data_IF_473938239330
#
_entry.id   IF_473938239330
#
_cell.length_a   1.000
_cell.length_b   1.000
_cell.length_c   1.000
_cell.angle_alpha   90.00
_cell.angle_beta   90.00
_cell.angle_gamma   90.00
#
_symmetry.space_group_name_H-M   'P 1'
#
loop_
_entity.id
_entity.type
_entity.pdbx_description
1 polymer ?
#
# COMPACT_ATOMS: atom_id res chain seq x y z
N UNK A 1 17.36 1.72 -54.40
CA UNK A 1 17.00 2.15 -52.76
C UNK A 1 17.22 1.30 -52.06
N UNK A 2 17.82 1.45 -51.26
CA UNK A 2 17.97 0.55 -49.83
C UNK A 2 16.75 0.87 -49.55
N UNK A 3 16.23 0.03 -49.06
CA UNK A 3 15.14 0.01 -47.62
C UNK A 3 15.50 0.00 -46.72
N UNK A 4 15.61 1.38 -46.13
CA UNK A 4 15.82 1.47 -44.07
C UNK A 4 14.81 0.47 -43.42
N UNK A 5 15.35 0.12 -42.54
CA UNK A 5 14.28 -0.14 -41.36
C UNK A 5 13.10 0.74 -40.41
N UNK A 6 13.04 1.77 -40.51
CA UNK A 6 12.49 2.99 -40.54
C UNK A 6 11.05 3.18 -41.63
N UNK A 7 11.27 2.29 -42.83
CA UNK A 7 10.91 2.74 -43.48
C UNK A 7 9.44 2.11 -43.66
N UNK A 8 9.84 0.78 -42.63
CA UNK A 8 9.10 -0.62 -42.68
C UNK A 8 8.30 -0.70 -40.95
N UNK A 9 9.31 -0.06 -40.20
CA UNK A 9 8.93 0.14 -38.57
C UNK A 9 8.41 1.30 -38.24
N UNK A 10 7.42 1.25 -37.71
CA UNK A 10 7.47 2.23 -37.05
C UNK A 10 7.22 2.18 -35.50
N UNK A 11 7.64 2.95 -34.49
CA UNK A 11 7.53 2.85 -33.36
C UNK A 11 6.22 3.68 -32.49
N UNK A 12 5.63 2.51 -32.08
CA UNK A 12 4.63 3.80 -31.34
C UNK A 12 5.11 4.07 -30.10
N UNK A 13 5.14 5.26 -30.11
CA UNK A 13 5.30 6.22 -28.98
C UNK A 13 4.77 5.86 -27.69
N UNK A 14 2.95 5.20 -27.47
CA UNK A 14 2.70 4.84 -26.28
C UNK A 14 3.00 3.68 -25.75
N UNK A 15 3.64 3.18 -26.03
CA UNK A 15 4.57 1.80 -25.57
C UNK A 15 5.64 2.14 -24.88
N UNK A 16 6.31 3.27 -25.29
CA UNK A 16 7.66 3.20 -25.01
C UNK A 16 7.52 3.56 -23.32
N UNK A 17 6.57 3.93 -22.31
CA UNK A 17 6.70 4.75 -21.17
C UNK A 17 6.78 3.58 -20.31
N UNK A 18 7.88 3.42 -19.40
CA UNK A 18 7.62 2.61 -17.90
C UNK A 18 6.35 2.84 -17.04
N UNK A 19 5.51 1.87 -16.53
CA UNK A 19 4.62 1.95 -15.79
C UNK A 19 5.38 1.94 -14.62
N UNK A 20 5.01 3.01 -13.51
CA UNK A 20 5.33 3.10 -11.70
C UNK A 20 4.03 2.98 -11.96
N UNK A 21 3.87 1.73 -10.45
CA UNK A 21 3.09 1.50 -9.76
C UNK A 21 2.80 3.01 -9.30
N UNK A 22 2.80 3.51 -8.61
CA UNK A 22 2.68 4.64 -7.67
C UNK A 22 1.97 5.83 -8.31
N UNK A 23 2.51 6.18 -9.59
CA UNK A 23 2.50 7.26 -9.98
C UNK A 23 0.87 7.30 -11.45
N UNK A 24 0.95 5.87 -12.04
CA UNK A 24 0.13 5.63 -12.94
C UNK A 24 -1.45 4.66 -11.99
N UNK A 25 -1.12 4.54 -10.90
CA UNK A 25 -2.83 4.41 -10.33
C UNK A 25 -4.30 4.92 -11.20
N UNK A 26 -5.30 4.50 -11.46
CA UNK A 26 -6.23 4.88 -11.71
C UNK A 26 -5.95 4.85 -13.32
N UNK A 27 -5.11 4.65 -13.87
CA UNK A 27 -5.13 4.65 -15.17
C UNK A 27 -5.46 3.76 -16.59
N UNK A 28 -6.72 3.71 -16.45
CA UNK A 28 -7.93 2.75 -17.00
C UNK A 28 -6.86 2.82 -19.10
N UNK A 29 -6.50 4.24 -19.24
CA UNK A 29 -5.72 3.60 -20.51
C UNK A 29 -4.50 3.18 -20.22
N UNK A 30 -3.78 2.73 -19.59
CA UNK A 30 -2.60 1.88 -19.46
C UNK A 30 -3.42 0.47 -19.25
N UNK A 31 -5.00 0.25 -18.78
CA UNK A 31 -5.07 -1.52 -18.45
C UNK A 31 -5.39 -1.53 -20.18
N UNK A 32 -6.01 -0.42 -21.14
CA UNK A 32 -6.84 -1.05 -22.38
C UNK A 32 -5.52 -1.33 -23.54
N UNK A 33 -4.13 -0.38 -22.53
CA UNK A 33 -2.97 -0.88 -23.75
C UNK A 33 -1.97 -2.38 -23.59
N UNK A 34 -2.12 -3.30 -22.27
CA UNK A 34 -2.01 -4.03 -21.94
C UNK A 34 -2.08 -5.12 -22.86
N UNK A 35 -1.00 -5.81 -22.83
CA UNK A 35 -0.80 -6.94 -24.40
C UNK A 35 -0.56 -8.55 -23.42
N UNK A 36 -1.32 -9.01 -23.42
CA UNK A 36 -1.33 -10.35 -22.39
C UNK A 36 -0.43 -11.31 -22.79
N UNK A 37 0.26 -11.72 -22.19
CA UNK A 37 1.38 -13.15 -22.76
C UNK A 37 0.91 -13.97 -21.65
N UNK A 38 1.51 -15.46 -21.88
CA UNK A 38 1.33 -16.61 -21.79
C UNK A 38 1.76 -16.58 -20.04
N UNK A 39 3.08 -16.07 -19.65
CA UNK A 39 3.39 -15.87 -18.73
C UNK A 39 2.73 -14.86 -17.31
N UNK A 40 2.59 -13.43 -18.32
CA UNK A 40 2.07 -12.40 -17.38
C UNK A 40 0.77 -12.92 -17.05
N UNK A 41 0.08 -13.61 -18.33
CA UNK A 41 -1.31 -14.55 -17.41
C UNK A 41 -1.12 -15.29 -16.41
N UNK A 42 -0.32 -16.19 -16.53
CA UNK A 42 0.06 -16.92 -15.11
C UNK A 42 0.06 -16.12 -14.46
N UNK A 43 1.07 -14.91 -14.00
CA UNK A 43 1.27 -14.22 -12.70
C UNK A 43 -0.18 -13.81 -12.15
N UNK A 44 -0.86 -13.66 -13.20
CA UNK A 44 -2.27 -12.10 -13.08
C UNK A 44 -3.09 -13.68 -12.21
N UNK A 45 -3.31 -15.08 -12.68
CA UNK A 45 -3.99 -16.10 -12.26
C UNK A 45 -3.37 -16.38 -10.94
N UNK A 46 -2.34 -16.71 -10.68
CA UNK A 46 -2.10 -16.66 -9.44
C UNK A 46 -2.19 -15.79 -8.30
N UNK A 47 -2.19 -14.57 -8.41
CA UNK A 47 -2.91 -13.52 -7.78
C UNK A 47 -4.44 -13.38 -7.66
N UNK A 48 -4.82 -13.13 -8.54
CA UNK A 48 -6.57 -13.73 -8.43
C UNK A 48 -7.12 -14.77 -8.13
N UNK A 49 -6.37 -16.15 -7.71
CA UNK A 49 -6.75 -16.94 -7.41
C UNK A 49 -6.00 -17.36 -5.51
N UNK A 50 -5.00 -16.22 -5.24
CA UNK A 50 -4.97 -15.82 -3.92
C UNK A 50 -6.45 -15.30 -3.50
N UNK A 51 -6.64 -14.14 -4.13
CA UNK A 51 -7.56 -13.79 -3.70
C UNK A 51 -9.46 -14.16 -3.24
N UNK A 52 -9.27 -15.05 -4.26
CA UNK A 52 -10.77 -15.45 -4.34
C UNK A 52 -11.22 -16.88 -3.34
N UNK A 53 -9.56 -17.03 -3.66
CA UNK A 53 -9.87 -18.98 -2.16
C UNK A 53 -8.19 -18.51 -1.03
N UNK A 54 -9.41 -18.73 -0.03
CA UNK A 54 -8.28 -19.29 1.38
C UNK A 54 -6.91 -19.59 1.23
N UNK A 55 -5.39 -19.41 1.24
CA UNK A 55 -4.60 -20.29 1.00
C UNK A 55 -3.44 -19.46 1.25
N UNK A 56 -2.07 -20.41 0.96
CA UNK A 56 -1.19 -20.01 1.40
C UNK A 56 -0.13 -19.04 0.30
N UNK A 57 -0.47 -19.15 -0.99
CA UNK A 57 -0.27 -18.11 -2.13
C UNK A 57 -0.08 -16.56 -2.11
N UNK A 58 -0.69 -16.47 -0.74
CA UNK A 58 -0.91 -14.68 -0.38
C UNK A 58 0.65 -14.12 -0.34
N UNK A 59 1.50 -14.66 -0.34
CA UNK A 59 2.72 -14.19 -0.44
C UNK A 59 3.81 -14.53 -1.18
N UNK A 60 4.39 -13.27 -2.42
CA UNK A 60 5.15 -13.60 -2.92
C UNK A 60 6.44 -13.02 -3.52
N UNK A 61 7.27 -13.78 -4.73
CA UNK A 61 8.08 -12.61 -4.85
C UNK A 61 8.04 -13.09 -6.31
N UNK A 62 8.16 -11.96 -6.88
CA UNK A 62 7.96 -12.01 -8.76
C UNK A 62 9.41 -11.51 -8.83
N UNK A 63 10.44 -12.41 -9.32
CA UNK A 63 11.47 -12.36 -9.99
C UNK A 63 11.86 -12.29 -11.38
N UNK A 64 12.50 -11.58 -12.14
CA UNK A 64 12.69 -11.78 -13.53
C UNK A 64 13.42 -10.76 -14.34
N UNK A 65 14.16 -10.54 -15.18
CA UNK A 65 14.71 -9.40 -15.96
C UNK A 65 14.19 -7.92 -16.19
N UNK A 66 15.17 -7.28 -16.40
CA UNK A 66 14.21 -5.79 -16.93
C UNK A 66 13.21 -5.62 -18.30
N UNK A 67 12.67 -5.12 -18.11
CA UNK A 67 11.83 -4.63 -19.21
C UNK A 67 10.71 -5.87 -19.65
N UNK A 68 10.25 -6.77 -19.19
CA UNK A 68 9.76 -8.00 -19.38
C UNK A 68 7.78 -8.03 -18.64
N UNK A 69 7.59 -6.76 -18.54
CA UNK A 69 6.07 -5.97 -18.23
C UNK A 69 6.07 -6.38 -16.29
N UNK A 70 7.06 -7.13 -15.67
CA UNK A 70 6.21 -7.01 -14.06
C UNK A 70 5.49 -6.21 -13.62
N UNK A 71 5.83 -4.60 -14.05
CA UNK A 71 5.17 -4.16 -13.60
C UNK A 71 3.91 -3.53 -13.65
N UNK A 72 4.25 -3.66 -15.24
CA UNK A 72 2.78 -3.51 -16.34
C UNK A 72 1.59 -4.71 -15.41
N UNK A 73 1.87 -5.55 -15.15
CA UNK A 73 1.22 -7.24 -15.17
C UNK A 73 0.83 -6.83 -14.01
N UNK A 74 1.59 -6.60 -12.58
CA UNK A 74 1.48 -6.05 -11.24
C UNK A 74 0.21 -4.41 -11.24
N UNK A 75 0.30 -3.69 -12.01
CA UNK A 75 -0.16 -2.46 -12.58
C UNK A 75 -1.65 -3.38 -12.83
N UNK A 76 -1.91 -3.84 -13.99
CA UNK A 76 -3.47 -4.24 -14.66
C UNK A 76 -3.74 -4.85 -12.90
N UNK A 77 -3.42 -5.65 -12.67
CA UNK A 77 -3.72 -6.63 -11.53
C UNK A 77 -4.58 -6.12 -10.37
N UNK A 78 -3.30 -5.07 -9.84
CA UNK A 78 -3.71 -3.77 -8.86
C UNK A 78 -5.12 -3.24 -9.43
N UNK A 79 -4.96 -2.87 -10.73
CA UNK A 79 -5.98 -2.18 -10.88
C UNK A 79 -7.37 -2.96 -11.28
N UNK A 80 -7.19 -4.21 -11.95
CA UNK A 80 -8.28 -5.36 -11.52
C UNK A 80 -9.16 -5.17 -10.36
N UNK A 81 -8.26 -5.42 -9.08
CA UNK A 81 -8.54 -5.25 -8.25
C UNK A 81 -8.89 -4.21 -6.80
N UNK A 82 -8.57 -3.16 -7.74
CA UNK A 82 -8.81 -1.52 -6.83
C UNK A 82 -9.93 -0.71 -7.40
N UNK A 83 -9.93 -0.67 -8.43
CA UNK A 83 -10.75 0.18 -9.64
C UNK A 83 -12.16 -0.50 -9.41
N UNK A 84 -13.48 1.06 -9.24
CA UNK A 84 -14.66 0.75 -9.54
C UNK A 84 -14.87 1.56 -10.57
N UNK A 85 -16.57 1.26 -10.77
CA UNK A 85 -17.24 2.05 -11.82
C UNK A 85 -17.36 1.57 -12.85
N UNK A 86 -18.65 1.80 -13.82
CA UNK A 86 -19.42 1.32 -14.47
C UNK A 86 -17.90 1.42 -16.52
N UNK A 87 -17.45 2.72 -16.13
CA UNK A 87 -16.10 2.49 -16.81
C UNK A 87 -15.26 1.60 -16.82
N UNK A 88 -14.77 1.46 -15.34
CA UNK A 88 -14.29 0.77 -14.85
C UNK A 88 -14.50 -0.82 -15.42
N UNK A 89 -16.04 -1.38 -15.29
CA UNK A 89 -16.14 -2.46 -15.37
C UNK A 89 -16.04 -2.86 -16.87
N UNK A 90 -16.49 -1.86 -18.09
CA UNK A 90 -16.48 -2.23 -19.38
C UNK A 90 -15.05 -2.90 -20.19
N UNK A 91 -14.09 -1.40 -19.11
CA UNK A 91 -12.59 -1.70 -19.65
C UNK A 91 -12.04 -3.02 -18.85
N UNK A 92 -12.23 -3.45 -17.73
CA UNK A 92 -12.21 -4.86 -17.67
C UNK A 92 -12.59 -5.97 -18.32
N UNK A 93 -14.00 -5.89 -18.57
CA UNK A 93 -14.91 -7.17 -19.76
C UNK A 93 -14.10 -7.18 -20.99
N UNK A 94 -13.56 -5.88 -22.02
CA UNK A 94 -12.02 -5.71 -22.49
C UNK A 94 -10.94 -6.65 -22.20
N UNK A 95 -10.46 -5.91 -21.03
CA UNK A 95 -9.09 -6.78 -20.55
C UNK A 95 -9.36 -8.19 -20.70
N UNK A 96 -10.56 -8.51 -20.18
CA UNK A 96 -11.28 -10.38 -20.06
C UNK A 96 -11.02 -10.94 -21.39
N UNK A 97 -11.51 -10.58 -22.30
CA UNK A 97 -11.93 -10.62 -24.06
C UNK A 97 -10.16 -10.77 -24.40
N UNK A 98 -9.53 -10.20 -24.26
CA UNK A 98 -8.03 -9.99 -24.73
C UNK A 98 -7.21 -11.23 -24.06
N UNK A 99 -7.72 -11.48 -23.05
CA UNK A 99 -6.79 -12.44 -22.14
C UNK A 99 -7.31 -13.90 -22.59
N UNK A 100 -8.72 -13.74 -22.76
CA UNK A 100 -9.43 -14.98 -23.38
C UNK A 100 -8.32 -15.92 -24.30
N UNK A 101 -7.75 -15.12 -25.02
CA UNK A 101 -7.41 -15.98 -25.81
C UNK A 101 -6.21 -16.00 -26.07
N UNK A 102 -5.21 -15.96 -24.70
CA UNK A 102 -4.18 -16.48 -23.88
C UNK A 102 -4.83 -17.48 -22.90
N UNK A 103 -5.45 -16.92 -22.15
CA UNK A 103 -6.29 -17.76 -21.02
C UNK A 103 -7.21 -17.90 -20.89
N UNK A 104 -7.92 -18.60 -20.76
CA UNK A 104 -9.68 -18.84 -20.92
C UNK A 104 -9.66 -18.40 -19.06
N UNK A 105 -8.69 -19.60 -18.34
CA UNK A 105 -8.81 -19.30 -16.96
C UNK A 105 -8.40 -17.85 -16.34
N UNK A 106 -7.41 -17.26 -16.59
CA UNK A 106 -7.48 -15.97 -16.29
C UNK A 106 -8.48 -14.93 -16.68
N UNK A 107 -8.98 -15.19 -17.80
CA UNK A 107 -9.95 -14.29 -18.03
C UNK A 107 -11.40 -14.60 -17.26
N UNK A 108 -11.83 -15.97 -16.71
CA UNK A 108 -12.67 -16.41 -15.69
C UNK A 108 -12.68 -15.82 -14.21
N UNK A 109 -11.44 -15.74 -14.21
CA UNK A 109 -10.76 -15.34 -12.57
C UNK A 109 -11.04 -13.52 -12.53
N UNK A 110 -11.11 -12.82 -13.55
CA UNK A 110 -10.72 -11.34 -13.81
C UNK A 110 -12.35 -11.48 -13.68
N UNK A 111 -13.35 -12.06 -14.66
CA UNK A 111 -14.75 -11.73 -14.11
C UNK A 111 -15.49 -12.11 -12.84
N UNK A 112 -14.80 -13.51 -12.24
CA UNK A 112 -15.43 -13.46 -11.05
C UNK A 112 -14.67 -12.77 -9.53
N UNK A 113 -14.00 -11.97 -9.95
CA UNK A 113 -13.36 -11.08 -9.14
C UNK A 113 -14.43 -9.71 -9.19
N UNK A 114 -14.18 -9.45 -10.24
CA UNK A 114 -15.43 -8.13 -10.61
C UNK A 114 -16.57 -8.66 -10.07
N UNK A 115 -17.65 -9.50 -10.34
CA UNK A 115 -19.09 -10.02 -10.32
C UNK A 115 -18.81 -10.24 -8.50
N UNK A 116 -17.87 -10.85 -7.61
CA UNK A 116 -17.95 -10.93 -6.62
C UNK A 116 -17.32 -9.75 -5.96
N UNK A 117 -17.52 -8.48 -6.66
CA UNK A 117 -16.72 -6.89 -5.84
C UNK A 117 -15.67 -7.05 -4.84
N UNK A 118 -14.82 -8.16 -5.32
CA UNK A 118 -13.76 -7.86 -4.58
C UNK A 118 -12.56 -6.76 -4.66
N UNK A 119 -12.58 -6.06 -3.68
CA UNK A 119 -12.04 -5.01 -3.76
C UNK A 119 -10.38 -4.89 -2.75
N UNK A 120 -9.34 -4.44 -2.92
CA UNK A 120 -8.01 -4.38 -2.19
C UNK A 120 -7.16 -3.39 -2.51
N UNK A 121 -7.44 -2.74 -1.41
CA UNK A 121 -6.67 -1.08 -1.54
C UNK A 121 -5.01 -1.11 -1.78
N UNK A 122 -4.29 -0.48 -3.06
CA UNK A 122 -2.84 -0.82 -3.52
C UNK A 122 -2.18 -0.29 -2.36
N UNK A 123 -0.98 -0.83 -1.56
CA UNK A 123 -0.27 -0.40 -0.79
C UNK A 123 1.04 -0.73 -1.51
N UNK A 124 1.93 0.12 -1.99
CA UNK A 124 3.39 0.23 -2.78
C UNK A 124 4.52 0.92 -1.82
N UNK A 125 5.18 -0.14 -1.64
CA UNK A 125 5.86 0.20 -1.02
C UNK A 125 7.50 0.46 -2.04
N UNK A 126 8.20 1.52 -1.60
CA UNK A 126 9.23 2.17 -2.59
C UNK A 126 10.44 2.45 -1.72
N UNK A 127 11.70 2.15 -1.92
CA UNK A 127 13.04 1.80 -1.75
C UNK A 127 13.40 3.06 -1.61
N UNK A 128 12.43 4.77 -1.44
CA UNK A 128 12.78 5.93 -1.34
C UNK A 128 13.20 5.78 0.32
N UNK A 129 13.47 4.97 1.54
CA UNK A 129 13.56 5.21 3.05
C UNK A 129 14.56 3.94 3.13
N UNK A 130 15.45 4.50 3.45
CA UNK A 130 16.59 3.89 4.39
C UNK A 130 16.25 3.03 5.34
N UNK A 131 15.21 3.09 6.03
CA UNK A 131 14.49 1.99 6.64
C UNK A 131 13.14 1.60 6.26
N UNK A 132 13.16 0.09 6.23
CA UNK A 132 12.39 -0.57 5.69
C UNK A 132 10.73 -0.23 6.30
N UNK A 133 11.00 -0.30 7.89
CA UNK A 133 9.58 0.18 8.75
C UNK A 133 9.05 1.28 8.66
N UNK A 134 9.91 2.47 8.16
CA UNK A 134 9.70 3.67 7.47
C UNK A 134 9.24 3.50 6.18
N UNK A 135 9.64 2.63 5.30
CA UNK A 135 8.80 2.76 3.96
C UNK A 135 7.63 2.00 4.04
N UNK A 136 7.11 0.72 4.85
CA UNK A 136 6.15 -0.01 4.90
C UNK A 136 5.22 1.50 5.68
N UNK A 137 5.34 1.89 6.25
CA UNK A 137 4.89 3.17 7.81
C UNK A 137 4.17 4.03 6.48
N UNK A 138 5.49 4.62 5.74
CA UNK A 138 4.53 5.96 4.90
C UNK A 138 3.63 5.56 3.51
N UNK A 139 3.93 3.92 2.65
CA UNK A 139 3.33 3.66 2.32
C UNK A 139 1.60 3.29 2.91
N UNK A 140 1.87 3.05 3.91
CA UNK A 140 0.57 2.59 4.22
C UNK A 140 -0.51 4.60 4.41
N UNK A 141 0.44 5.08 5.10
CA UNK A 141 -0.18 6.19 5.19
C UNK A 141 -0.70 7.02 3.91
N UNK A 142 0.32 6.60 2.49
CA UNK A 142 0.04 7.23 1.26
C UNK A 142 -1.54 6.52 1.03
N UNK A 143 -1.54 4.68 0.87
CA UNK A 143 -2.66 4.78 0.52
C UNK A 143 -3.71 4.57 0.95
N UNK A 144 -3.96 5.02 2.70
CA UNK A 144 -4.48 5.46 3.25
C UNK A 144 -5.56 6.86 2.67
N UNK A 145 -4.74 7.62 2.91
CA UNK A 145 -4.81 9.28 2.31
C UNK A 145 -5.73 8.86 0.67
N UNK A 146 -4.68 8.72 -0.26
CA UNK A 146 -5.34 8.48 -1.32
C UNK A 146 -6.51 7.97 -1.39
N UNK A 147 -7.01 7.29 -0.50
CA UNK A 147 -8.23 6.53 -0.72
C UNK A 147 -9.10 7.30 0.05
N UNK A 148 -8.53 8.15 0.54
CA UNK A 148 -9.88 8.88 2.01
C UNK A 148 -10.44 8.43 3.28
N UNK A 149 -8.95 7.46 3.66
CA UNK A 149 -9.48 6.66 4.68
C UNK A 149 -8.53 6.54 6.02
N UNK A 150 -7.65 7.88 6.01
CA UNK A 150 -6.85 8.61 6.78
C UNK A 150 -7.45 8.32 8.75
N UNK A 151 -8.84 8.61 8.64
CA UNK A 151 -9.01 7.99 9.69
C UNK A 151 -9.44 6.39 10.65
N UNK A 152 -8.90 5.78 9.51
CA UNK A 152 -8.83 3.95 9.68
C UNK A 152 -7.48 3.70 10.16
N UNK A 153 -6.84 4.57 11.22
CA UNK A 153 -5.56 4.80 11.67
C UNK A 153 -6.23 4.00 13.31
N UNK A 154 -5.15 3.25 13.43
CA UNK A 154 -5.62 2.10 14.85
C UNK A 154 -5.48 2.71 15.83
N UNK A 155 -6.46 2.48 17.04
CA UNK A 155 -6.39 2.97 18.49
C UNK A 155 -4.93 3.69 19.01
N UNK A 156 -3.92 2.84 18.01
CA UNK A 156 -2.83 2.73 18.80
C UNK A 156 -1.85 4.36 18.67
N UNK A 157 -2.41 5.29 17.46
CA UNK A 157 -2.14 6.83 17.65
C UNK A 157 -1.77 7.05 18.66
N UNK A 158 -3.13 7.28 19.15
CA UNK A 158 -4.04 7.92 20.26
C UNK A 158 -3.24 7.56 21.63
N UNK A 159 -3.42 5.98 21.69
CA UNK A 159 -2.35 5.76 23.21
C UNK A 159 -1.02 6.48 22.66
N UNK A 160 -0.21 6.15 21.91
CA UNK A 160 1.13 6.67 21.85
C UNK A 160 0.90 7.94 22.14
N UNK A 161 -0.15 8.83 21.35
CA UNK A 161 0.13 10.01 21.62
C UNK A 161 -0.28 10.45 23.12
N UNK A 162 -0.70 10.03 24.07
CA UNK A 162 -1.20 9.68 26.01
C UNK A 162 0.30 9.20 26.20
N UNK A 163 0.85 8.22 25.71
CA UNK A 163 1.86 8.18 26.40
C UNK A 163 3.06 9.00 26.12
N UNK A 164 2.92 9.78 25.03
CA UNK A 164 4.00 10.96 25.11
C UNK A 164 3.97 11.79 25.86
N UNK A 165 2.41 12.65 25.81
CA UNK A 165 2.29 13.51 27.07
C UNK A 165 2.56 12.79 28.44
N UNK A 166 2.29 11.55 28.82
CA UNK A 166 2.41 11.20 29.99
C UNK A 166 4.14 11.30 30.30
N UNK A 167 4.70 10.89 29.11
CA UNK A 167 6.40 10.97 29.25
C UNK A 167 7.19 12.43 29.33
N UNK A 168 6.44 13.32 28.38
CA UNK A 168 6.97 14.59 28.62
C UNK A 168 6.68 15.03 29.97
N UNK A 169 5.17 14.46 30.80
CA UNK A 169 4.94 15.47 32.26
C UNK A 169 6.06 14.57 33.12
N UNK A 170 6.48 12.98 32.94
CA UNK A 170 7.22 12.74 33.83
C UNK A 170 8.52 12.90 33.84
N UNK A 171 9.56 12.87 32.84
CA UNK A 171 10.61 13.04 32.80
C UNK A 171 11.20 14.01 31.88
N UNK A 172 10.24 14.99 31.28
CA UNK A 172 10.59 16.23 30.49
C UNK A 172 9.64 17.44 30.92
N UNK A 173 9.76 18.05 31.93
CA UNK A 173 8.74 19.24 32.58
C UNK A 173 8.82 20.03 31.64
N UNK A 174 9.84 20.60 31.01
CA UNK A 174 9.84 21.60 30.10
C UNK A 174 9.10 21.19 29.31
N UNK A 175 9.52 20.28 28.51
CA UNK A 175 8.96 20.01 26.83
C UNK A 175 6.96 20.23 27.31
N UNK A 176 6.37 19.87 28.31
CA UNK A 176 5.67 19.11 28.84
C UNK A 176 4.92 21.05 29.28
N UNK A 177 5.15 21.58 29.89
CA UNK A 177 5.22 23.23 29.56
C UNK A 177 4.78 23.86 28.63
N UNK A 178 5.75 23.66 27.69
CA UNK A 178 5.62 24.39 26.04
C UNK A 178 4.75 23.42 25.83
N UNK A 179 4.10 22.19 25.74
CA UNK A 179 2.75 21.31 25.17
C UNK A 179 1.44 22.41 25.94
N UNK A 180 1.76 22.45 26.90
CA UNK A 180 0.32 23.18 27.84
C UNK A 180 0.65 24.46 27.59
N UNK A 181 1.43 25.13 26.92
CA UNK A 181 1.69 26.97 26.69
C UNK A 181 0.96 27.19 25.01
N UNK A 182 1.06 25.44 24.04
CA UNK A 182 0.98 25.59 22.84
C UNK A 182 -0.84 25.07 23.02
N UNK A 183 -1.36 24.44 23.75
CA UNK A 183 -3.17 24.57 24.22
C UNK A 183 -3.45 25.18 24.48
N UNK A 184 -2.96 26.18 25.37
CA UNK A 184 -3.36 27.69 25.63
C UNK A 184 -3.45 28.32 24.53
N UNK A 185 -2.40 28.49 23.79
CA UNK A 185 -2.73 29.92 22.02
C UNK A 185 -3.84 29.02 21.02
N UNK A 186 -3.93 27.86 21.32
CA UNK A 186 -5.31 27.17 20.79
C UNK A 186 -7.05 27.51 21.45
N UNK A 187 -6.69 28.03 22.41
CA UNK A 187 -7.93 28.40 23.72
C UNK A 187 -8.26 26.64 24.09
N UNK A 188 -7.56 25.57 24.14
CA UNK A 188 -7.18 24.34 24.68
C UNK A 188 -7.22 23.79 26.07
N UNK A 189 -7.69 23.20 26.86
CA UNK A 189 -7.03 22.56 28.24
C UNK A 189 -6.50 21.20 27.82
N UNK A 190 -5.23 21.28 28.92
CA UNK A 190 -4.76 19.55 28.54
C UNK A 190 -5.05 18.48 28.93
N UNK A 191 -6.16 18.65 29.86
CA UNK A 191 -7.45 17.62 30.34
C UNK A 191 -8.30 17.50 29.04
N UNK A 192 -8.92 18.39 28.57
CA UNK A 192 -10.49 18.14 27.80
C UNK A 192 -9.43 17.86 26.36
N UNK A 193 -8.42 17.77 25.93
CA UNK A 193 -7.60 17.50 25.34
C UNK A 193 -7.18 16.05 24.97
N UNK A 194 -6.63 15.50 26.02
CA UNK A 194 -6.24 14.54 26.72
C UNK A 194 -7.50 13.13 26.57
N UNK A 195 -8.72 14.08 27.22
CA UNK A 195 -10.14 13.24 26.61
C UNK A 195 -10.50 12.91 25.56
N UNK A 196 -10.07 14.17 24.50
CA UNK A 196 -10.65 14.41 23.28
C UNK A 196 -9.70 12.97 22.69
N UNK A 197 -8.46 13.15 22.99
CA UNK A 197 -7.61 11.92 22.18
C UNK A 197 -7.79 10.33 22.85
N UNK A 198 -8.06 10.21 23.68
CA UNK A 198 -8.94 9.26 24.34
C UNK A 198 -10.24 8.44 24.08
N UNK A 199 -11.24 9.52 23.25
CA UNK A 199 -12.18 9.64 22.53
C UNK A 199 -11.79 9.35 20.72
N UNK A 200 -10.68 9.15 20.31
CA UNK A 200 -10.02 8.83 19.10
C UNK A 200 -10.45 10.05 18.35
N UNK A 201 -10.53 11.34 18.75
CA UNK A 201 -10.96 12.69 17.99
C UNK A 201 -10.08 12.93 17.14
N UNK A 202 -9.99 12.78 15.81
CA UNK A 202 -8.96 12.94 14.69
C UNK A 202 -8.58 14.98 14.74
N UNK A 203 -9.20 15.32 14.60
CA UNK A 203 -8.53 16.94 15.28
C UNK A 203 -7.39 16.78 16.38
N UNK A 204 -8.33 16.25 17.23
CA UNK A 204 -6.58 16.09 18.06
C UNK A 204 -5.67 15.84 18.07
N UNK A 205 -5.99 14.45 17.19
CA UNK A 205 -4.64 13.92 16.71
C UNK A 205 -4.12 14.36 15.67
N UNK A 206 -4.76 15.55 14.79
CA UNK A 206 -4.02 16.67 13.96
C UNK A 206 -3.16 17.72 14.63
N UNK A 207 -3.79 18.46 16.06
CA UNK A 207 -3.11 19.45 16.70
C UNK A 207 -2.00 18.80 17.51
N UNK A 208 -2.27 17.71 18.25
CA UNK A 208 -1.06 16.83 18.61
C UNK A 208 0.16 16.52 17.86
N UNK A 209 -0.46 16.29 16.84
CA UNK A 209 0.80 16.43 15.30
C UNK A 209 1.88 17.49 15.36
N UNK A 210 0.82 18.32 15.57
CA UNK A 210 1.24 20.12 14.79
C UNK A 210 2.07 20.59 16.07
N UNK A 211 1.43 20.04 17.47
CA UNK A 211 2.54 20.35 18.37
C UNK A 211 3.24 19.77 18.74
N UNK A 212 3.57 18.72 18.43
CA UNK A 212 5.19 18.24 18.48
C UNK A 212 5.55 18.58 17.61
N UNK A 213 5.41 18.60 16.57
CA UNK A 213 6.73 19.20 15.59
C UNK A 213 7.42 20.52 15.92
N UNK A 214 5.86 21.55 16.25
CA UNK A 214 6.55 22.83 16.67
C UNK A 214 7.41 23.07 18.43
N UNK A 215 7.27 21.93 18.94
CA UNK A 215 7.45 21.51 20.32
C UNK A 215 9.24 21.16 20.08
N UNK A 216 9.70 20.22 19.21
CA UNK A 216 10.55 19.06 18.81
C UNK A 216 11.68 19.60 18.18
N UNK A 217 11.36 20.93 17.79
CA UNK A 217 12.08 21.53 16.38
C UNK A 217 12.06 20.58 15.18
N UNK A 218 10.83 21.00 14.67
CA UNK A 218 10.16 19.80 13.02
C UNK A 218 9.93 18.56 13.38
N UNK A 219 10.51 17.54 14.55
CA UNK A 219 10.42 16.72 14.04
C UNK A 219 9.01 15.93 14.26
N UNK A 220 9.05 15.23 13.25
CA UNK A 220 7.52 14.84 13.02
C UNK A 220 7.17 13.51 14.25
N UNK A 221 6.03 13.46 14.68
CA UNK A 221 5.23 13.12 15.21
C UNK A 221 5.20 11.29 14.44
N UNK A 222 5.75 10.11 14.85
CA UNK A 222 6.30 9.14 14.34
C UNK A 222 6.19 8.08 15.37
N UNK A 223 4.65 7.69 15.94
CA UNK A 223 4.66 6.79 17.05
C UNK A 223 4.54 5.45 16.38
N UNK A 224 4.77 4.92 14.89
CA UNK A 224 4.65 4.14 14.72
C UNK A 224 6.25 3.62 14.40
N UNK A 225 7.10 4.12 14.78
CA UNK A 225 8.75 3.47 14.67
C UNK A 225 8.89 2.64 15.98
N UNK A 226 8.30 2.95 17.03
CA UNK A 226 8.48 1.88 17.95
C UNK A 226 7.63 0.58 17.77
N UNK A 227 6.37 0.77 16.82
CA UNK A 227 5.17 -0.57 16.51
C UNK A 227 6.11 -1.68 15.92
N UNK A 228 5.37 -2.24 15.88
CA UNK A 228 5.33 -4.14 15.15
C UNK A 228 4.43 -3.31 13.95
N UNK A 229 5.06 -3.34 13.16
CA UNK A 229 4.69 -3.03 11.26
C UNK A 229 3.75 -4.00 10.83
N UNK A 230 3.85 -5.09 10.79
CA UNK A 230 3.14 -6.53 10.76
C UNK A 230 2.03 -6.43 11.41
N UNK A 231 1.87 -6.29 12.69
CA UNK A 231 0.78 -6.03 13.65
C UNK A 231 -0.20 -4.77 13.14
N UNK A 232 0.41 -3.86 12.67
CA UNK A 232 -0.31 -2.74 12.22
C UNK A 232 -0.95 -2.82 10.81
N UNK A 233 -0.45 -3.66 9.97
CA UNK A 233 -1.18 -3.72 8.99
C UNK A 233 -2.30 -4.59 8.91
N UNK A 234 -2.16 -5.57 9.75
CA UNK A 234 -3.45 -6.43 10.22
C UNK A 234 -4.72 -5.79 10.98
N UNK A 235 -4.08 -4.83 11.94
CA UNK A 235 -5.48 -3.21 12.30
C UNK A 235 -5.72 -3.57 11.82
N UNK A 236 -5.00 -2.93 9.97
CA UNK A 236 -5.52 -2.04 9.27
C UNK A 236 -6.15 -2.66 8.75
N UNK A 237 -6.04 -4.14 8.06
CA UNK A 237 -6.49 -4.22 7.37
C UNK A 237 -8.14 -4.86 7.72
N UNK A 238 -8.36 -5.25 9.53
CA UNK A 238 -9.47 -5.32 10.01
C UNK A 238 -9.96 -4.53 10.12
N UNK A 239 -9.57 -2.93 9.95
CA UNK A 239 -10.13 -1.95 9.96
C UNK A 239 -11.05 -1.46 8.86
N UNK A 240 -10.12 -1.75 7.52
CA UNK A 240 -10.54 -1.22 6.35
C UNK A 240 -11.77 -2.58 6.11
N UNK A 241 -11.32 -3.49 6.79
CA UNK A 241 -12.70 -4.58 6.00
C UNK A 241 -14.06 -4.24 6.39
N UNK A 242 -13.86 -3.77 7.85
CA UNK A 242 -15.14 -3.61 8.87
C UNK A 242 -15.70 -2.60 8.34
N UNK A 243 -14.54 -1.49 8.33
CA UNK A 243 -15.39 0.05 8.13
C UNK A 243 -16.12 0.36 6.52
N UNK A 244 -15.25 -0.19 5.96
CA UNK A 244 -15.71 0.23 4.28
C UNK A 244 -15.55 -1.09 3.35
N UNK A 245 -15.76 -0.32 2.19
CA UNK A 245 -16.01 -1.96 0.91
C UNK A 245 -15.11 -2.51 0.43
N UNK A 246 -13.92 -2.22 1.04
CA UNK A 246 -12.81 -2.91 0.69
C UNK A 246 -12.61 -4.42 1.36
N UNK A 247 -12.21 -5.55 1.04
CA UNK A 247 -12.04 -6.90 1.17
C UNK A 247 -10.77 -6.81 1.78
N UNK A 248 -9.82 -6.41 1.56
CA UNK A 248 -8.12 -5.95 2.28
C UNK A 248 -7.30 -5.08 1.49
N UNK A 249 -6.10 -5.41 2.15
CA UNK A 249 -5.30 -4.78 1.27
C UNK A 249 -4.11 -5.74 0.23
N UNK A 250 -3.66 -5.02 -0.85
CA UNK A 250 -2.54 -5.68 -1.36
C UNK A 250 -1.43 -4.70 -1.48
N UNK A 251 -0.13 -5.25 -0.64
CA UNK A 251 1.46 -5.01 -0.54
C UNK A 251 2.17 -5.25 -1.76
N UNK A 252 2.68 -3.95 -2.31
CA UNK A 252 3.87 -4.53 -3.24
C UNK A 252 4.77 -3.32 -3.35
N UNK A 253 5.51 -4.45 -2.86
CA UNK A 253 6.92 -4.19 -2.71
C UNK A 253 7.98 -4.44 -3.78
N UNK A 254 7.86 -2.78 -4.81
CA UNK A 254 8.44 -2.42 -5.80
C UNK A 254 10.10 -2.64 -5.77
N UNK A 255 11.27 -3.08 -6.15
CA UNK A 255 12.87 -2.99 -6.13
C UNK A 255 12.86 -3.68 -5.04
N UNK A 256 12.66 -4.50 -4.57
CA UNK A 256 12.52 -5.23 -3.97
C UNK A 256 14.34 -6.23 -4.17
N UNK A 257 15.18 -5.97 -5.03
CA UNK A 257 16.18 -6.12 -5.57
C UNK A 257 17.31 -5.78 -5.19
N UNK A 258 16.98 -4.42 -5.07
CA UNK A 258 18.05 -2.95 -4.84
C UNK A 258 17.92 -2.66 -3.18
N UNK A 259 16.85 -3.49 -2.64
CA UNK A 259 16.62 -3.37 -1.18
C UNK A 259 17.81 -4.55 -0.72
N UNK A 260 17.41 -5.91 -1.26
CA UNK A 260 18.38 -6.59 -0.86
C UNK A 260 19.87 -6.25 -0.86
N UNK A 261 20.56 -5.86 -2.24
CA UNK A 261 21.79 -5.18 -2.45
C UNK A 261 22.42 -4.42 -1.65
N UNK A 262 21.63 -3.24 -1.47
CA UNK A 262 21.45 -2.26 -0.04
C UNK A 262 21.95 -2.90 1.25
N UNK A 263 21.90 -4.58 1.53
CA UNK A 263 21.51 -4.43 3.11
C UNK A 263 22.93 -5.18 3.62
N UNK A 264 23.59 -5.02 4.02
CA UNK A 264 24.74 -5.63 5.03
C UNK A 264 24.14 -6.10 6.27
N UNK A 265 23.73 -7.43 6.24
CA UNK A 265 23.14 -8.47 6.95
C UNK A 265 22.88 -8.08 8.41
N UNK A 266 22.14 -7.15 8.49
CA UNK A 266 20.93 -7.07 9.85
C UNK A 266 19.66 -7.82 9.78
N UNK A 267 19.85 -8.82 10.81
CA UNK A 267 18.69 -9.92 10.62
C UNK A 267 17.42 -9.05 10.86
N UNK A 268 17.12 -8.35 11.23
CA UNK A 268 15.61 -7.93 12.03
C UNK A 268 14.93 -6.95 10.96
N UNK A 269 15.44 -6.70 9.65
CA UNK A 269 14.79 -5.80 9.02
C UNK A 269 14.01 -7.11 7.90
N UNK A 270 14.76 -8.25 7.67
CA UNK A 270 13.90 -9.52 6.97
C UNK A 270 12.98 -9.63 8.14
N UNK A 271 12.66 -10.15 9.18
CA UNK A 271 12.05 -10.04 10.28
C UNK A 271 10.24 -9.43 10.17
N UNK A 272 10.56 -8.57 9.51
CA UNK A 272 9.48 -7.41 9.21
C UNK A 272 8.84 -8.56 8.26
N UNK A 273 9.54 -8.64 6.95
CA UNK A 273 8.83 -8.90 5.66
C UNK A 273 8.33 -10.76 5.84
N UNK A 274 9.14 -11.21 6.75
CA UNK A 274 8.78 -12.70 6.96
C UNK A 274 7.49 -12.56 7.85
N UNK A 275 7.65 -12.09 8.98
CA UNK A 275 6.28 -11.65 9.75
C UNK A 275 5.20 -11.36 9.10
N UNK A 276 4.92 -10.44 8.07
CA UNK A 276 3.95 -9.81 7.04
C UNK A 276 3.27 -10.69 5.80
N UNK A 277 4.41 -11.83 5.29
CA UNK A 277 4.42 -13.05 4.50
C UNK A 277 3.34 -13.94 5.20
N UNK A 278 4.11 -14.06 6.71
CA UNK A 278 3.15 -14.95 7.23
C UNK A 278 1.65 -14.50 7.60
N UNK A 279 1.53 -13.12 8.12
CA UNK A 279 0.13 -12.86 8.38
C UNK A 279 -1.10 -12.63 6.95
N UNK A 280 -0.07 -12.77 5.71
CA UNK A 280 -0.57 -12.63 4.88
C UNK A 280 -0.85 -14.13 4.09
N UNK A 281 -0.44 -15.26 4.43
CA UNK A 281 -1.00 -16.31 4.68
C UNK A 281 -1.95 -17.13 5.46
N UNK A 282 -1.38 -16.57 6.45
CA UNK A 282 -2.98 -16.89 7.44
C UNK A 282 -4.46 -16.07 7.38
N UNK A 283 -4.03 -14.87 6.50
CA UNK A 283 -5.70 -14.23 6.25
C UNK A 283 -6.28 -15.09 5.33
N UNK A 284 -7.79 -14.84 6.41
CA UNK A 284 -9.10 -15.39 5.32
C UNK A 284 -9.63 -14.61 4.62
N UNK A 285 -10.81 -14.42 5.13
CA UNK A 285 -11.75 -13.41 4.40
C UNK A 285 -11.35 -12.13 4.51
N UNK A 286 -10.52 -11.37 5.92
CA UNK A 286 -9.64 -10.30 5.22
C UNK A 286 -8.72 -10.35 4.56
N UNK A 287 -8.74 -10.99 3.38
CA UNK A 287 -7.30 -10.59 2.50
C UNK A 287 -6.36 -9.71 2.76
N UNK A 288 -5.19 -10.32 2.93
CA UNK A 288 -4.10 -9.55 3.05
C UNK A 288 -3.06 -9.93 1.71
N UNK A 289 -2.54 -9.66 0.86
CA UNK A 289 -1.87 -9.69 -0.01
C UNK A 289 -0.08 -9.17 0.00
N UNK A 290 0.59 -9.67 -0.24
CA UNK A 290 2.27 -9.34 -0.45
C UNK A 290 2.89 -9.66 -1.97
N UNK A 291 3.69 -8.88 -2.52
CA UNK A 291 4.11 -9.22 -3.32
C UNK A 291 5.51 -8.66 -3.68
N UNK A 292 6.75 -8.97 -3.38
CA UNK A 292 7.80 -8.50 -3.63
C UNK A 292 8.30 -8.10 -5.22
N UNK A 293 9.09 -7.20 -5.61
CA UNK A 293 9.62 -7.61 -7.11
C UNK A 293 11.37 -7.31 -6.61
N UNK A 294 11.38 -8.03 -8.00
CA UNK A 294 12.87 -8.34 -7.81
C UNK A 294 13.34 -8.21 -9.26
N UNK A 295 14.53 -7.72 -9.48
CA UNK A 295 15.20 -8.20 -10.97
C UNK A 295 16.17 -8.54 -11.09
#
# INVERSE_FOLDING_TARGET
MALCYSDILSQNADFQRAVNLSLDQGSLALVEKYIPTVSSTTVMARYLNAVIKPGNDRASILIGPYGKGKSHTLFVTLSVLFEEGEQADLVFERLAEKIENVSEETANLIRQVRQAKIRLLPVVVNDRYLDVKQAFLASLKTALATANLSGIMPDNYYKQCLETINRWKKDFPLTHKDYQAYLKTLGLNASDFETRLKQFDAEALSIFRECHRKILAGAEFEPLLESDVPSLYCHVNEALCTQTKYSGLFIVFDEFGKYLESTESNGDRFKVLQDLAEFCSRSSEQRMLLSCVSH
#
